data_IF_744906005248
#
_entry.id   IF_744906005248
#
_cell.length_a   1.000
_cell.length_b   1.000
_cell.length_c   1.000
_cell.angle_alpha   90.00
_cell.angle_beta   90.00
_cell.angle_gamma   90.00
#
_symmetry.space_group_name_H-M   'P 1'
#
loop_
_entity.id
_entity.type
_entity.pdbx_description
1 polymer ?
#
# COMPACT_ATOMS: atom_id res chain seq x y z
N UNK A 1 -23.00 -63.34 -9.46
CA UNK A 1 -23.43 -61.24 -9.86
C UNK A 1 -22.27 -60.75 -8.76
N UNK A 2 -21.24 -60.05 -9.23
CA UNK A 2 -20.31 -59.26 -8.47
C UNK A 2 -20.09 -57.57 -9.58
N UNK A 3 -20.60 -56.83 -8.75
CA UNK A 3 -20.38 -55.61 -9.23
C UNK A 3 -19.24 -54.88 -8.97
N UNK A 4 -18.33 -54.59 -9.72
CA UNK A 4 -17.20 -53.76 -9.98
C UNK A 4 -17.14 -52.37 -9.37
N UNK A 5 -16.50 -51.60 -8.81
CA UNK A 5 -16.66 -50.47 -8.52
C UNK A 5 -15.64 -49.39 -8.45
N UNK A 6 -15.13 -49.53 -9.94
CA UNK A 6 -14.10 -48.64 -9.91
C UNK A 6 -14.57 -47.55 -9.74
N UNK A 7 -13.33 -46.83 -9.55
CA UNK A 7 -12.88 -45.00 -9.92
C UNK A 7 -13.84 -44.20 -9.79
N UNK A 8 -13.45 -42.83 -9.16
CA UNK A 8 -12.94 -41.69 -9.67
C UNK A 8 -14.05 -40.39 -9.31
N UNK A 9 -13.67 -39.52 -8.41
CA UNK A 9 -14.11 -37.90 -8.82
C UNK A 9 -13.11 -37.38 -8.03
N UNK A 10 -12.14 -37.03 -7.32
CA UNK A 10 -10.84 -35.74 -7.42
C UNK A 10 -11.65 -35.03 -7.81
N UNK A 11 -12.82 -34.04 -7.50
CA UNK A 11 -12.65 -32.84 -8.10
C UNK A 11 -11.53 -31.63 -8.43
N UNK A 12 -11.00 -31.85 -8.50
CA UNK A 12 -9.73 -30.51 -8.68
C UNK A 12 -10.03 -29.25 -8.19
N UNK A 13 -10.35 -28.57 -7.31
CA UNK A 13 -10.29 -27.20 -6.65
C UNK A 13 -9.31 -26.29 -8.07
N UNK A 14 -8.70 -26.46 -8.62
CA UNK A 14 -7.76 -25.75 -9.29
C UNK A 14 -8.74 -24.82 -10.49
N UNK A 15 -9.41 -24.88 -10.93
CA UNK A 15 -9.85 -24.64 -12.33
C UNK A 15 -10.76 -23.27 -12.35
N UNK A 16 -11.51 -23.04 -11.19
CA UNK A 16 -12.00 -21.54 -10.73
C UNK A 16 -10.80 -20.51 -10.76
N UNK A 17 -9.87 -20.99 -9.90
CA UNK A 17 -8.73 -19.90 -10.00
C UNK A 17 -7.75 -19.72 -10.92
N UNK A 18 -7.99 -20.37 -11.78
CA UNK A 18 -7.00 -20.13 -12.82
C UNK A 18 -7.00 -18.79 -13.41
N UNK A 19 -8.19 -18.25 -13.77
CA UNK A 19 -8.38 -16.66 -14.36
C UNK A 19 -7.83 -15.67 -13.49
N UNK A 20 -8.27 -15.58 -12.38
CA UNK A 20 -7.67 -14.38 -11.24
C UNK A 20 -6.02 -14.48 -11.15
N UNK A 21 -5.36 -15.28 -11.67
CA UNK A 21 -4.00 -15.44 -11.44
C UNK A 21 -3.09 -14.96 -12.86
N UNK A 22 -3.89 -14.29 -13.72
CA UNK A 22 -3.06 -14.09 -15.22
C UNK A 22 -3.30 -12.50 -14.93
N UNK A 23 -4.37 -12.03 -14.78
CA UNK A 23 -3.99 -10.37 -15.06
C UNK A 23 -3.02 -9.47 -14.29
N UNK A 24 -2.40 -10.11 -13.17
CA UNK A 24 -1.36 -9.02 -12.82
C UNK A 24 -0.32 -9.35 -13.47
N UNK A 25 0.42 -10.25 -13.87
CA UNK A 25 1.20 -10.94 -15.08
C UNK A 25 1.18 -10.27 -16.33
N UNK A 26 -0.28 -10.41 -16.96
CA UNK A 26 -0.71 -9.51 -17.96
C UNK A 26 -0.22 -8.24 -17.94
N UNK A 27 -0.50 -7.54 -16.60
CA UNK A 27 -0.48 -6.33 -16.51
C UNK A 27 1.33 -6.09 -16.03
N UNK A 28 2.08 -6.04 -15.67
CA UNK A 28 3.29 -6.13 -15.57
C UNK A 28 3.68 -6.42 -16.87
N UNK A 29 3.94 -7.20 -17.22
CA UNK A 29 4.46 -7.39 -18.80
C UNK A 29 3.98 -5.92 -19.69
N UNK A 30 2.46 -5.61 -19.57
CA UNK A 30 2.06 -4.21 -20.08
C UNK A 30 2.63 -3.11 -20.34
N UNK A 31 3.06 -2.47 -18.65
CA UNK A 31 3.85 -2.07 -18.25
C UNK A 31 5.79 -1.80 -18.60
N UNK A 32 6.03 -3.03 -18.36
CA UNK A 32 7.63 -3.15 -18.86
C UNK A 32 7.48 -3.54 -20.44
N UNK A 33 6.62 -3.17 -21.23
CA UNK A 33 6.79 -2.88 -22.58
C UNK A 33 6.72 -1.32 -22.77
N UNK A 34 6.44 -0.76 -21.90
CA UNK A 34 5.78 0.68 -22.49
C UNK A 34 7.17 1.34 -22.25
N UNK A 35 7.40 2.13 -23.03
CA UNK A 35 8.12 3.30 -23.08
C UNK A 35 8.26 3.90 -21.42
N UNK A 36 9.35 5.00 -21.26
CA UNK A 36 9.60 5.59 -19.91
C UNK A 36 9.02 7.13 -19.88
N UNK A 37 8.52 7.36 -21.11
CA UNK A 37 6.98 8.46 -20.91
C UNK A 37 6.03 8.00 -20.75
N UNK A 38 5.86 7.10 -21.52
CA UNK A 38 4.49 6.50 -21.62
C UNK A 38 4.46 6.10 -20.01
N UNK A 39 5.22 5.22 -19.32
CA UNK A 39 4.91 4.89 -17.77
C UNK A 39 4.95 6.32 -17.08
N UNK A 40 5.49 7.26 -17.39
CA UNK A 40 5.32 8.54 -16.41
C UNK A 40 4.11 8.78 -16.55
N UNK A 41 3.47 9.28 -17.86
CA UNK A 41 2.45 9.96 -18.04
C UNK A 41 0.68 8.73 -17.31
N UNK A 42 1.28 7.69 -17.53
CA UNK A 42 0.14 7.00 -16.76
C UNK A 42 0.79 7.22 -15.37
N UNK A 43 1.50 7.51 -14.16
CA UNK A 43 1.46 7.27 -12.95
C UNK A 43 1.23 8.31 -12.68
N UNK A 44 2.15 9.76 -13.25
CA UNK A 44 1.41 10.94 -13.60
C UNK A 44 -0.06 11.36 -13.34
N UNK A 45 -0.58 10.60 -14.39
CA UNK A 45 -2.36 9.83 -14.15
C UNK A 45 -3.06 9.68 -12.65
N UNK A 46 -2.65 8.47 -12.24
CA UNK A 46 -3.09 7.90 -10.96
C UNK A 46 -2.27 8.99 -9.89
N UNK A 47 -1.37 9.06 -10.07
CA UNK A 47 -1.13 10.52 -8.71
C UNK A 47 -2.11 11.29 -8.23
N UNK A 48 -2.41 11.81 -9.80
CA UNK A 48 -3.42 13.08 -10.08
C UNK A 48 -4.98 12.49 -9.72
N UNK A 49 -4.91 11.54 -9.09
CA UNK A 49 -6.50 10.80 -9.02
C UNK A 49 -7.17 10.59 -10.08
N UNK A 50 -6.40 10.35 -11.42
CA UNK A 50 -7.00 9.64 -12.28
C UNK A 50 -7.12 8.40 -12.65
N UNK A 51 -8.29 7.85 -12.15
CA UNK A 51 -8.98 6.28 -12.26
C UNK A 51 -8.26 5.69 -11.69
N UNK A 52 -8.11 6.27 -10.38
CA UNK A 52 -7.31 4.78 -9.20
C UNK A 52 -7.96 5.27 -8.26
N UNK A 53 -8.57 4.61 -7.38
CA UNK A 53 -9.40 4.49 -5.85
C UNK A 53 -8.50 4.48 -4.90
N UNK A 54 -7.42 5.54 -4.40
CA UNK A 54 -6.53 5.17 -3.39
C UNK A 54 -6.68 4.89 -2.41
N UNK A 55 -8.37 5.54 -1.76
CA UNK A 55 -8.77 5.54 -0.69
C UNK A 55 -9.46 4.38 -0.11
N UNK A 56 -10.25 3.84 -1.18
CA UNK A 56 -10.89 2.85 -1.49
C UNK A 56 -10.06 1.31 -1.22
N UNK A 57 -9.14 1.65 -2.09
CA UNK A 57 -7.43 0.76 -2.06
C UNK A 57 -7.59 0.60 -0.17
N UNK A 58 -6.87 1.72 0.35
CA UNK A 58 -6.15 1.89 1.50
C UNK A 58 -7.19 1.02 2.61
N UNK A 59 -8.46 1.50 2.61
CA UNK A 59 -9.71 0.84 3.52
C UNK A 59 -9.31 -0.43 3.54
N UNK A 60 -9.22 -1.09 2.37
CA UNK A 60 -9.16 -2.91 1.84
C UNK A 60 -8.01 -2.95 2.54
N UNK A 61 -6.75 -2.10 2.49
CA UNK A 61 -5.31 -2.76 3.09
C UNK A 61 -5.26 -2.82 4.21
N UNK A 62 -6.19 -1.74 5.17
CA UNK A 62 -6.27 -1.46 6.63
C UNK A 62 -7.40 -3.52 7.04
N UNK A 63 -8.35 -3.13 6.28
CA UNK A 63 -8.85 -4.39 6.87
C UNK A 63 -8.51 -5.56 6.77
N UNK A 64 -7.06 -5.90 5.59
CA UNK A 64 -6.63 -7.34 5.31
C UNK A 64 -5.77 -7.13 6.92
N UNK A 65 -4.94 -6.40 7.36
CA UNK A 65 -3.74 -6.07 8.01
C UNK A 65 -4.72 -6.75 9.60
N UNK A 66 -5.48 -5.53 9.82
CA UNK A 66 -6.59 -5.76 11.19
C UNK A 66 -6.60 -7.18 11.19
N UNK A 67 -7.29 -7.83 10.15
CA UNK A 67 -7.87 -9.53 10.14
C UNK A 67 -6.82 -10.87 10.15
N UNK A 68 -5.41 -9.83 10.15
CA UNK A 68 -4.24 -10.94 9.96
C UNK A 68 -3.96 -11.35 8.96
N UNK A 69 -4.71 -10.95 7.72
CA UNK A 69 -4.47 -11.73 6.54
C UNK A 69 -3.41 -10.94 5.91
N UNK A 70 -2.79 -9.60 5.88
CA UNK A 70 -1.72 -9.39 5.55
C UNK A 70 -1.23 -9.03 6.86
N UNK A 71 0.46 -9.09 6.82
CA UNK A 71 1.57 -8.81 7.75
C UNK A 71 1.86 -7.28 7.72
N UNK A 72 2.41 -6.86 8.44
CA UNK A 72 3.58 -5.11 7.89
C UNK A 72 4.44 -5.68 8.40
N UNK A 73 5.62 -5.61 7.80
CA UNK A 73 7.35 -5.77 7.57
C UNK A 73 8.07 -4.75 7.18
N UNK A 74 9.24 -4.88 7.26
CA UNK A 74 9.85 -3.47 7.00
C UNK A 74 11.12 -4.18 5.42
N UNK A 75 10.31 -5.50 4.98
CA UNK A 75 11.00 -5.74 4.17
C UNK A 75 10.86 -5.93 2.90
N UNK A 76 11.62 -5.40 2.12
CA UNK A 76 11.42 -5.13 0.36
C UNK A 76 10.28 -6.18 -0.33
N UNK A 77 9.24 -5.66 -1.13
CA UNK A 77 8.12 -6.56 -1.46
C UNK A 77 7.19 -7.10 -0.38
N UNK A 78 7.05 -6.86 0.59
CA UNK A 78 6.42 -6.58 1.80
C UNK A 78 4.56 -5.96 1.39
N UNK A 79 3.65 -6.37 1.07
CA UNK A 79 2.15 -5.59 0.22
C UNK A 79 2.25 -4.28 1.56
N UNK A 80 2.62 -3.97 2.33
CA UNK A 80 2.29 -3.32 3.40
C UNK A 80 2.75 -2.17 3.29
N UNK A 81 4.05 -2.57 3.61
CA UNK A 81 5.77 -1.80 3.32
C UNK A 81 5.49 -1.03 1.79
N UNK A 82 5.37 -1.88 0.54
CA UNK A 82 5.22 -1.27 -0.87
C UNK A 82 4.02 -0.04 -0.71
N UNK A 83 2.85 -0.72 -0.48
CA UNK A 83 1.78 0.12 -0.19
C UNK A 83 1.73 1.40 0.33
N UNK A 84 2.26 1.90 1.33
CA UNK A 84 2.77 2.94 2.38
C UNK A 84 3.91 3.65 1.13
N UNK A 85 4.67 2.82 0.48
CA UNK A 85 5.62 3.72 -0.14
C UNK A 85 4.95 4.53 -0.81
N UNK A 86 4.03 3.71 -1.97
CA UNK A 86 3.02 4.87 -2.74
C UNK A 86 2.33 5.52 -2.20
N UNK A 87 1.69 5.35 -0.90
CA UNK A 87 0.93 6.59 -0.28
C UNK A 87 2.03 7.48 -0.08
N UNK A 88 3.13 7.64 0.48
CA UNK A 88 4.09 8.91 0.48
C UNK A 88 4.38 9.28 -1.12
N UNK A 89 4.98 8.57 -1.60
CA UNK A 89 4.71 9.39 -3.18
C UNK A 89 3.41 9.82 -3.46
N UNK A 90 2.72 9.56 -3.27
CA UNK A 90 1.44 10.30 -3.18
C UNK A 90 1.03 11.74 -2.55
N UNK A 91 1.49 11.66 -1.21
CA UNK A 91 1.72 12.52 -0.37
C UNK A 91 2.75 13.70 -1.49
N UNK A 92 3.47 13.04 -1.47
CA UNK A 92 4.85 13.98 -2.13
C UNK A 92 3.89 14.57 -3.61
N UNK A 93 3.29 13.97 -3.93
CA UNK A 93 2.87 14.86 -5.25
C UNK A 93 1.74 15.90 -5.05
N UNK A 94 0.95 15.57 -3.71
CA UNK A 94 0.04 16.61 -3.20
C UNK A 94 0.90 18.03 -3.10
N UNK A 95 1.99 17.75 -2.08
CA UNK A 95 2.34 18.66 -1.84
C UNK A 95 3.49 19.25 -2.81
N UNK A 96 4.06 18.32 -3.43
CA UNK A 96 5.08 19.53 -4.24
C UNK A 96 4.71 19.19 -6.18
N UNK A 97 4.19 18.66 -6.43
CA UNK A 97 3.80 18.37 -8.03
C UNK A 97 4.79 17.95 -8.62
N UNK A 98 5.58 16.72 -7.84
CA UNK A 98 6.69 16.19 -8.39
C UNK A 98 6.38 14.53 -7.73
N UNK A 99 7.20 13.72 -8.16
CA UNK A 99 7.82 12.35 -7.51
C UNK A 99 8.79 12.47 -7.19
N UNK A 100 8.95 11.87 -6.19
CA UNK A 100 10.46 11.62 -5.55
C UNK A 100 11.62 12.14 -6.27
N UNK A 101 11.68 10.88 -6.92
CA UNK A 101 12.73 10.20 -8.10
C UNK A 101 12.61 10.70 -9.14
N UNK A 102 13.04 11.02 -10.05
CA UNK A 102 13.45 11.07 -11.47
C UNK A 102 13.88 9.67 -12.30
N UNK A 103 14.49 8.83 -11.32
CA UNK A 103 14.74 7.95 -12.00
C UNK A 103 13.83 6.59 -12.82
N UNK A 104 13.68 5.99 -13.71
CA UNK A 104 12.51 5.55 -14.60
C UNK A 104 12.21 3.87 -14.33
N UNK A 105 13.19 3.86 -13.49
CA UNK A 105 12.80 2.19 -12.85
C UNK A 105 12.58 2.50 -11.65
N UNK A 106 12.65 3.62 -10.77
CA UNK A 106 11.72 3.86 -9.62
C UNK A 106 10.35 3.52 -10.03
N UNK A 107 9.96 4.88 -11.55
CA UNK A 107 8.80 5.54 -11.56
C UNK A 107 8.19 4.38 -12.28
N UNK A 108 9.01 3.01 -12.81
CA UNK A 108 8.47 1.60 -13.23
C UNK A 108 7.82 0.83 -12.20
N UNK A 109 8.41 0.73 -11.07
CA UNK A 109 8.05 0.30 -10.42
C UNK A 109 6.94 0.14 -9.34
N UNK A 110 7.18 1.91 -9.23
CA UNK A 110 5.90 2.03 -8.58
C UNK A 110 4.65 2.11 -9.44
N UNK A 111 4.49 2.13 -10.42
CA UNK A 111 2.97 1.85 -11.46
C UNK A 111 3.33 0.27 -11.64
N UNK A 112 3.49 -0.50 -11.36
CA UNK A 112 3.62 -1.75 -11.24
C UNK A 112 2.75 -2.07 -10.02
N UNK A 113 3.67 -1.43 -9.18
CA UNK A 113 3.16 -2.20 -8.06
C UNK A 113 2.00 -1.28 -7.31
N UNK A 114 1.41 -0.09 -7.80
CA UNK A 114 -0.04 0.81 -7.89
C UNK A 114 -1.46 -0.29 -8.77
N UNK A 115 -0.63 -0.87 -10.03
CA UNK A 115 -1.55 -1.86 -10.53
C UNK A 115 -1.95 -3.37 -9.82
N UNK A 116 -0.55 -3.68 -8.95
CA UNK A 116 -0.63 -5.21 -8.59
C UNK A 116 -0.88 -5.76 -7.38
N UNK A 117 -0.91 -4.48 -6.59
CA UNK A 117 -0.64 -4.40 -4.87
C UNK A 117 -1.85 -5.24 -4.67
N UNK A 118 -3.43 -4.54 -5.02
CA UNK A 118 -4.33 -4.83 -4.90
C UNK A 118 -4.96 -6.05 -4.80
N UNK A 119 -4.38 -6.94 -5.72
CA UNK A 119 -4.22 -8.28 -6.27
C UNK A 119 -3.32 -9.08 -5.47
N UNK A 120 -2.05 -8.76 -5.08
CA UNK A 120 -1.63 -9.24 -4.03
C UNK A 120 -1.77 -9.50 -2.67
N UNK A 121 -2.83 -8.59 -2.56
CA UNK A 121 -3.64 -7.99 -0.69
C UNK A 121 -4.70 -8.92 -1.02
N UNK A 122 -4.95 -9.75 -1.79
CA UNK A 122 -5.83 -10.67 -2.14
C UNK A 122 -7.58 -10.10 -2.44
N UNK A 123 -7.70 -8.69 -3.04
CA UNK A 123 -9.02 -7.87 -3.11
C UNK A 123 -9.88 -8.71 -4.12
N UNK A 124 -8.95 -9.70 -5.17
CA UNK A 124 -9.54 -10.06 -6.27
C UNK A 124 -9.92 -9.18 -7.33
N UNK A 125 -11.46 -9.70 -7.61
CA UNK A 125 -11.81 -8.89 -9.14
C UNK A 125 -12.01 -7.11 -8.26
N UNK A 126 -12.70 -6.99 -6.95
CA UNK A 126 -12.82 -5.85 -6.42
C UNK A 126 -11.55 -4.68 -6.41
N UNK A 127 -10.55 -5.63 -6.19
CA UNK A 127 -8.97 -4.92 -6.60
C UNK A 127 -8.70 -4.57 -7.90
N UNK A 128 -9.17 -5.20 -8.89
CA UNK A 128 -8.64 -4.89 -10.25
C UNK A 128 -9.67 -3.52 -10.76
N UNK A 129 -10.92 -3.74 -9.94
CA UNK A 129 -11.35 -2.52 -10.34
C UNK A 129 -11.82 -0.74 -9.91
N UNK A 130 -11.02 -1.29 -8.39
CA UNK A 130 -10.51 0.03 -7.82
C UNK A 130 -8.91 0.24 -8.41
N UNK A 131 -7.78 -0.50 -9.47
CA UNK A 131 -6.82 0.05 -10.51
C UNK A 131 -7.42 1.29 -11.33
N UNK A 132 -8.29 0.92 -12.01
CA UNK A 132 -8.84 1.07 -13.58
C UNK A 132 -10.15 2.11 -13.37
N UNK A 133 -10.57 2.11 -12.17
CA UNK A 133 -11.35 2.98 -12.30
C UNK A 133 -11.02 4.11 -10.76
N UNK A 134 -12.15 5.72 -10.51
CA UNK A 134 -11.64 6.22 -8.81
C UNK A 134 -13.29 5.89 -8.67
N UNK A 135 -13.40 5.49 -7.42
CA UNK A 135 -14.78 5.16 -6.85
C UNK A 135 -14.81 6.28 -5.47
N UNK A 136 -13.46 6.92 -5.21
CA UNK A 136 -13.63 7.41 -4.35
C UNK A 136 -14.17 8.96 -4.12
N UNK A 137 -14.45 9.11 -3.11
CA UNK A 137 -15.21 10.33 -2.83
C UNK A 137 -14.44 12.07 -3.19
N UNK A 138 -14.69 12.78 -3.68
CA UNK A 138 -14.41 13.82 -4.29
C UNK A 138 -13.92 14.71 -2.63
N UNK A 139 -12.52 15.07 -2.70
CA UNK A 139 -12.02 15.87 -2.01
C UNK A 139 -11.35 15.16 -0.42
N UNK A 140 -11.00 13.48 -0.61
CA UNK A 140 -10.53 12.89 0.30
C UNK A 140 -9.24 13.60 0.47
N UNK A 141 -8.45 14.07 1.83
CA UNK A 141 -7.26 14.39 1.99
C UNK A 141 -6.33 12.79 2.39
N UNK A 142 -5.28 12.82 1.61
CA UNK A 142 -4.42 11.62 1.55
C UNK A 142 -3.60 11.83 2.78
N UNK A 143 -3.66 13.05 3.55
CA UNK A 143 -2.74 12.27 4.81
C UNK A 143 -3.39 11.31 5.72
N UNK A 144 -4.40 10.82 5.20
CA UNK A 144 -5.23 9.53 6.17
C UNK A 144 -4.32 8.45 5.56
N UNK A 145 -4.16 8.30 4.30
CA UNK A 145 -3.22 7.21 3.59
C UNK A 145 -2.05 6.16 4.13
N UNK A 146 -2.08 6.51 5.28
CA UNK A 146 -1.21 5.13 5.95
C UNK A 146 -1.86 3.92 6.51
N UNK A 147 -1.26 2.82 6.26
CA UNK A 147 -2.22 1.49 6.79
C UNK A 147 -1.73 1.09 8.14
N UNK A 148 0.04 1.16 8.80
CA UNK A 148 0.34 0.78 9.65
C UNK A 148 -0.19 1.79 10.60
N UNK A 149 0.11 1.63 12.01
CA UNK A 149 -0.19 2.19 13.17
C UNK A 149 0.40 3.64 13.09
N UNK A 150 0.35 4.43 13.70
CA UNK A 150 1.07 5.86 13.58
C UNK A 150 2.59 5.75 14.03
N UNK A 151 2.59 4.84 15.35
CA UNK A 151 4.22 4.52 15.61
C UNK A 151 4.68 4.01 14.17
N UNK A 152 4.32 3.07 14.12
CA UNK A 152 5.15 2.47 12.65
C UNK A 152 5.28 3.67 11.44
N UNK A 153 4.86 4.38 11.60
CA UNK A 153 4.71 5.93 10.72
C UNK A 153 5.75 6.22 10.90
N UNK A 154 6.02 6.81 11.97
CA UNK A 154 6.85 7.34 13.06
C UNK A 154 8.11 6.33 12.99
N UNK A 155 8.43 4.85 13.06
CA UNK A 155 9.37 4.20 13.01
C UNK A 155 10.09 4.45 11.94
N UNK A 156 9.32 3.57 10.49
CA UNK A 156 10.08 3.75 9.17
C UNK A 156 10.49 5.16 8.82
N UNK A 157 9.79 6.37 9.25
CA UNK A 157 10.76 7.39 9.16
C UNK A 157 11.84 7.79 9.64
N UNK A 158 11.99 7.28 10.76
CA UNK A 158 13.71 6.64 11.59
C UNK A 158 14.47 5.83 11.15
N UNK A 159 13.80 4.68 10.24
CA UNK A 159 14.49 3.47 9.66
C UNK A 159 15.54 4.31 8.29
N UNK A 160 14.69 5.09 7.29
CA UNK A 160 15.31 5.79 5.91
C UNK A 160 16.07 7.35 6.56
N UNK A 161 16.05 7.59 7.74
CA UNK A 161 17.33 8.66 8.46
C UNK A 161 18.36 8.13 8.99
N UNK A 162 18.73 7.16 8.29
CA UNK A 162 20.19 6.80 8.70
C UNK A 162 21.12 7.84 8.33
N UNK A 163 21.53 8.26 8.87
CA UNK A 163 22.83 9.49 8.75
C UNK A 163 23.83 9.81 8.22
N UNK A 164 23.85 9.94 7.33
CA UNK A 164 24.98 10.21 6.22
C UNK A 164 26.30 9.65 6.80
N UNK A 165 26.86 8.51 6.60
CA UNK A 165 28.02 7.95 7.39
C UNK A 165 29.08 8.78 7.09
N UNK A 166 29.56 10.05 7.67
CA UNK A 166 30.80 10.49 7.57
C UNK A 166 32.03 9.29 7.27
N UNK A 167 32.11 8.98 5.80
CA UNK A 167 33.88 8.42 5.78
C UNK A 167 34.26 9.96 5.31
N UNK A 168 35.35 9.52 6.81
CA UNK A 168 36.29 10.55 6.51
C UNK A 168 37.57 9.79 6.24
N UNK A 169 38.01 8.30 5.38
CA UNK A 169 38.77 7.74 5.20
C UNK A 169 39.95 8.64 4.72
N UNK A 170 41.11 8.76 5.51
CA UNK A 170 42.23 9.32 5.02
C UNK A 170 43.65 10.02 6.27
N UNK A 171 44.08 8.49 6.08
CA UNK A 171 45.77 8.71 6.91
C UNK A 171 46.62 10.03 6.74
N UNK A 172 47.13 10.30 7.88
CA UNK A 172 48.63 9.95 8.13
C UNK A 172 49.07 10.93 9.47
N UNK A 173 50.21 10.72 9.74
CA UNK A 173 50.63 10.86 11.16
C UNK A 173 51.65 12.16 10.52
N UNK A 174 51.22 12.53 11.39
CA UNK A 174 53.12 13.61 11.79
C UNK A 174 52.81 14.61 13.22
N UNK A 175 54.23 15.23 13.80
CA UNK A 175 54.02 16.02 15.58
C UNK A 175 54.12 17.13 15.48
N UNK A 176 53.86 17.30 16.73
CA UNK A 176 53.74 18.54 17.42
C UNK A 176 53.06 19.18 17.83
N UNK A 177 52.94 19.57 19.14
CA UNK A 177 53.51 20.53 20.57
C UNK A 177 52.51 21.97 20.07
N UNK A 178 51.89 21.88 21.48
CA UNK A 178 52.22 23.21 22.71
C UNK A 178 50.88 24.34 21.73
N UNK A 179 50.20 25.47 22.13
CA UNK A 179 49.88 25.70 23.65
C UNK A 179 48.64 25.94 24.07
N UNK A 180 48.48 26.05 25.19
CA UNK A 180 47.27 27.14 25.72
C UNK A 180 45.99 27.69 24.98
N UNK A 181 44.49 27.54 25.68
CA UNK A 181 43.99 28.94 25.93
C UNK A 181 42.83 28.42 26.96
N UNK A 182 42.90 28.61 28.04
CA UNK A 182 41.38 28.46 28.96
C UNK A 182 40.73 29.40 28.27
N UNK A 183 39.50 29.05 28.91
CA UNK A 183 38.49 29.76 30.18
C UNK A 183 37.03 29.34 29.81
N UNK A 184 36.68 29.42 31.14
CA UNK A 184 34.78 29.77 32.20
C UNK A 184 34.40 28.72 31.63
N UNK A 185 34.14 27.68 32.62
CA UNK A 185 33.12 28.09 34.30
C UNK A 185 31.83 28.43 33.78
N UNK A 186 31.05 27.34 34.13
CA UNK A 186 29.32 26.95 34.79
C UNK A 186 28.34 28.39 34.57
N UNK A 187 27.21 27.73 34.35
CA UNK A 187 26.24 27.74 34.46
C UNK A 187 25.40 26.81 34.68
N UNK A 188 24.92 26.36 36.24
CA UNK A 188 23.43 25.26 36.46
C UNK A 188 22.88 26.19 36.47
N UNK A 189 21.50 25.76 35.98
CA UNK A 189 20.20 25.91 35.96
C UNK A 189 19.58 24.87 36.26
N UNK A 190 18.71 24.64 37.86
CA UNK A 190 18.19 23.48 38.34
C UNK A 190 16.21 23.84 37.78
N UNK A 191 15.76 22.99 37.87
CA UNK A 191 14.21 23.36 38.45
C UNK A 191 13.41 22.27 37.51
N UNK A 192 12.86 20.82 37.69
CA UNK A 192 11.68 20.76 38.74
C UNK A 192 10.82 21.20 38.12
N UNK A 193 9.56 20.87 38.59
CA UNK A 193 7.93 20.83 38.28
C UNK A 193 7.57 20.32 36.98
N UNK A 194 6.59 18.97 37.04
CA UNK A 194 5.49 18.49 37.70
C UNK A 194 4.00 19.01 37.00
N UNK A 195 3.80 18.13 36.58
CA UNK A 195 1.85 18.25 37.24
C UNK A 195 1.48 17.28 36.15
N UNK A 196 0.87 16.12 36.83
CA UNK A 196 -0.17 15.42 36.43
C UNK A 196 -1.57 16.08 36.20
N UNK A 197 -2.87 15.32 35.12
CA UNK A 197 -3.78 15.45 35.30
C UNK A 197 -4.51 14.65 34.51
N UNK A 198 -5.14 13.59 35.70
CA UNK A 198 -5.71 12.38 35.23
C UNK A 198 -7.28 13.05 34.90
N UNK A 199 -8.02 12.31 33.68
CA UNK A 199 -9.49 12.35 33.33
C UNK A 199 -9.85 11.62 32.60
N UNK A 200 -10.40 10.50 32.94
CA UNK A 200 -11.66 9.97 32.87
C UNK A 200 -12.64 10.40 32.16
N UNK A 201 -13.32 9.54 32.16
CA UNK A 201 -15.04 9.35 31.24
C UNK A 201 -15.03 8.90 29.64
N UNK A 202 -14.94 7.03 29.72
CA UNK A 202 -16.38 6.56 30.15
C UNK A 202 -17.52 7.29 29.00
N UNK A 203 -17.65 6.36 28.12
CA UNK A 203 -19.07 6.48 27.27
C UNK A 203 -18.95 5.02 26.88
N UNK A 204 -19.29 3.76 27.31
CA UNK A 204 -19.99 2.56 27.14
C UNK A 204 -21.44 3.16 26.09
N UNK A 205 -21.50 3.26 25.17
CA UNK A 205 -22.90 3.21 24.36
C UNK A 205 -23.06 1.88 23.59
N UNK A 206 -23.26 0.73 24.12
CA UNK A 206 -23.76 -0.63 23.78
C UNK A 206 -25.41 -0.36 23.13
N UNK A 207 -25.52 -0.20 21.50
CA UNK A 207 -26.49 -0.35 21.01
C UNK A 207 -26.60 -1.27 20.20
N UNK A 208 -27.80 -2.18 20.85
CA UNK A 208 -28.18 -3.46 20.27
C UNK A 208 -29.26 -2.88 19.07
N UNK A 209 -28.54 -2.95 17.89
CA UNK A 209 -29.68 -3.19 16.96
C UNK A 209 -29.99 -4.28 16.28
N UNK A 210 -31.30 -5.11 16.81
CA UNK A 210 -32.10 -6.26 16.59
C UNK A 210 -32.75 -5.52 14.98
N UNK A 211 -31.85 -5.85 14.02
CA UNK A 211 -32.13 -5.63 12.65
C UNK A 211 -32.72 -7.16 12.00
N UNK A 212 -33.48 -7.79 12.15
CA UNK A 212 -34.77 -8.62 11.74
C UNK A 212 -34.55 -8.89 10.22
N UNK A 213 -33.83 -8.81 9.38
CA UNK A 213 -33.87 -9.18 8.09
C UNK A 213 -34.69 -9.96 7.42
N UNK A 214 -35.97 -10.05 6.72
CA UNK A 214 -36.28 -10.97 6.45
C UNK A 214 -36.12 -11.17 4.22
N UNK A 215 -35.07 -12.26 4.40
CA UNK A 215 -34.55 -12.20 3.11
C UNK A 215 -35.74 -12.84 2.70
N UNK A 216 -36.42 -12.40 1.39
CA UNK A 216 -36.66 -12.68 0.24
C UNK A 216 -35.68 -13.30 -0.67
N UNK A 217 -35.75 -14.91 -0.84
CA UNK A 217 -35.27 -15.34 -1.99
C UNK A 217 -35.14 -15.04 -2.97
N UNK A 218 -34.21 -14.43 -3.67
CA UNK A 218 -34.18 -13.93 -5.16
C UNK A 218 -33.33 -15.41 -5.68
N UNK A 219 -33.72 -16.05 -6.35
CA UNK A 219 -33.72 -16.90 -7.19
C UNK A 219 -32.21 -16.63 -8.33
N UNK A 220 -31.57 -17.47 -7.87
CA UNK A 220 -30.12 -17.88 -8.97
C UNK A 220 -30.49 -17.90 -9.98
N UNK A 221 -30.12 -16.94 -11.07
CA UNK A 221 -30.68 -16.44 -12.46
C UNK A 221 -28.82 -17.34 -12.83
N UNK A 222 -28.50 -18.52 -12.90
CA UNK A 222 -27.47 -19.25 -13.18
C UNK A 222 -27.29 -18.95 -14.84
N UNK A 223 -26.94 -18.12 -15.38
CA UNK A 223 -26.51 -17.36 -16.77
C UNK A 223 -25.87 -16.50 -16.23
N UNK A 224 -23.97 -16.02 -16.19
CA UNK A 224 -23.37 -15.65 -17.67
C UNK A 224 -21.81 -16.51 -17.29
N UNK A 225 -21.98 -16.99 -18.66
CA UNK A 225 -20.04 -17.28 -19.25
C UNK A 225 -19.64 -15.76 -19.17
N UNK A 226 -19.45 -14.89 -18.29
CA UNK A 226 -18.99 -13.93 -18.11
C UNK A 226 -17.33 -13.87 -18.74
N UNK A 227 -17.13 -13.43 -20.30
CA UNK A 227 -16.09 -13.89 -20.68
C UNK A 227 -15.14 -12.28 -20.61
N UNK A 228 -14.49 -12.80 -19.16
CA UNK A 228 -13.47 -11.13 -18.98
C UNK A 228 -12.77 -10.55 -20.35
N UNK A 229 -12.26 -11.59 -21.05
CA UNK A 229 -11.27 -11.35 -22.40
C UNK A 229 -11.92 -10.10 -22.88
N UNK A 230 -13.19 -10.00 -23.66
CA UNK A 230 -13.94 -9.21 -24.54
C UNK A 230 -14.02 -7.93 -23.47
N UNK A 231 -14.08 -7.91 -22.17
CA UNK A 231 -14.52 -6.70 -21.08
C UNK A 231 -13.42 -5.74 -21.35
N UNK A 232 -11.73 -6.78 -21.02
CA UNK A 232 -10.67 -5.75 -21.03
C UNK A 232 -10.63 -5.13 -22.08
N UNK A 233 -10.57 -5.68 -23.50
CA UNK A 233 -10.20 -5.10 -24.86
C UNK A 233 -11.31 -4.04 -25.07
N UNK A 234 -12.74 -4.59 -24.42
CA UNK A 234 -13.30 -3.14 -24.70
C UNK A 234 -12.97 -1.76 -24.19
N UNK A 235 -12.49 -2.46 -22.74
CA UNK A 235 -11.86 -1.25 -22.13
C UNK A 235 -10.50 -0.18 -22.38
N UNK A 236 -9.72 -1.00 -23.25
CA UNK A 236 -8.78 -0.46 -23.99
C UNK A 236 -9.00 0.28 -25.00
N UNK A 237 -9.99 -0.31 -25.74
CA UNK A 237 -10.47 0.42 -26.93
C UNK A 237 -11.47 2.00 -26.68
N UNK A 238 -11.62 2.20 -25.30
CA UNK A 238 -11.83 4.05 -25.00
C UNK A 238 -10.97 4.69 -24.52
N UNK A 239 -9.52 4.22 -24.77
CA UNK A 239 -8.60 4.91 -24.38
C UNK A 239 -7.76 5.54 -26.15
#
# INVERSE_FOLDING_TARGET
MATDKHTQGMMTKDTALAGFTLWPKQEVLRIEALSDQEVLSELEGIVDGRNYSWHSINELMKKQLYKGALEFTFEDGDVIFEWNILCDEKRNWEQNSLLSSSSTEFNRDCLINLKILPAKAGFGYEGSSLVVANLDEPNLLTKDLWVASEEWEAQAFRCFQVKPDKESVGEKDDDNKDEDSDNNEDDDNKDEDDDEDEDEDEDEDDEEYEDDEEYEDQEESDSDDFDESKYFDSLYEMF
#
